data_IF_547086347503
#
_entry.id   IF_547086347503
#
_cell.length_a   1.000
_cell.length_b   1.000
_cell.length_c   1.000
_cell.angle_alpha   90.00
_cell.angle_beta   90.00
_cell.angle_gamma   90.00
#
_symmetry.space_group_name_H-M   'P 1'
#
loop_
_entity.id
_entity.type
_entity.pdbx_description
1 polymer ?
#
# COMPACT_ATOMS: atom_id res chain seq x y z
N UNK A 1 18.70 -14.57 8.10
CA UNK A 1 17.38 -15.88 7.58
C UNK A 1 15.90 -15.81 8.19
N UNK A 2 16.01 -16.07 9.11
CA UNK A 2 14.40 -15.76 10.16
C UNK A 2 13.71 -14.81 10.05
N UNK A 3 14.86 -13.50 10.45
CA UNK A 3 14.02 -12.24 9.87
C UNK A 3 14.18 -11.65 8.44
N UNK A 4 14.77 -12.04 7.66
CA UNK A 4 14.70 -11.60 6.21
C UNK A 4 13.17 -12.63 5.84
N UNK A 5 12.79 -13.71 5.89
CA UNK A 5 11.97 -14.10 5.66
C UNK A 5 10.38 -14.16 6.35
N UNK A 6 10.46 -13.33 7.78
CA UNK A 6 9.59 -12.51 8.52
C UNK A 6 9.11 -11.08 7.83
N UNK A 7 10.26 -10.53 7.27
CA UNK A 7 10.19 -9.08 6.63
C UNK A 7 9.36 -9.04 5.41
N UNK A 8 9.42 -10.42 4.38
CA UNK A 8 9.06 -10.99 3.11
C UNK A 8 7.40 -11.24 3.59
N UNK A 9 7.24 -11.73 4.61
CA UNK A 9 6.11 -11.62 4.95
C UNK A 9 4.63 -10.71 5.36
N UNK A 10 5.27 -10.17 6.12
CA UNK A 10 5.06 -8.72 7.20
C UNK A 10 4.13 -8.14 5.48
N UNK A 11 5.67 -7.59 4.85
CA UNK A 11 5.50 -6.70 3.55
C UNK A 11 3.76 -7.38 2.36
N UNK A 12 4.08 -8.75 2.42
CA UNK A 12 3.37 -9.23 1.41
C UNK A 12 1.74 -9.26 2.13
N UNK A 13 1.75 -9.54 3.80
CA UNK A 13 0.57 -9.02 4.02
C UNK A 13 0.13 -7.28 4.00
N UNK A 14 0.86 -7.00 4.04
CA UNK A 14 0.53 -4.89 3.69
C UNK A 14 -0.02 -4.96 2.38
N UNK A 15 0.79 -5.45 1.41
CA UNK A 15 0.42 -5.43 0.04
C UNK A 15 -0.62 -5.95 -0.17
N UNK A 16 -1.09 -7.32 0.33
CA UNK A 16 -2.64 -7.83 0.47
C UNK A 16 -3.81 -7.09 0.71
N UNK A 17 -3.63 -6.44 2.24
CA UNK A 17 -4.42 -5.84 2.80
C UNK A 17 -4.83 -4.30 1.79
N UNK A 18 -3.56 -3.90 1.70
CA UNK A 18 -3.66 -2.33 0.14
C UNK A 18 -4.06 -3.06 -0.73
N UNK A 19 -4.52 -3.77 -1.73
CA UNK A 19 -5.33 -4.50 -2.69
C UNK A 19 -6.30 -4.86 -2.20
N UNK A 20 -7.08 -5.14 -0.55
CA UNK A 20 -8.26 -5.34 -0.72
C UNK A 20 -8.73 -3.86 -0.32
N UNK A 21 -8.26 -3.13 0.44
CA UNK A 21 -8.73 -1.41 -0.02
C UNK A 21 -9.03 -0.91 -1.17
N UNK A 22 -8.28 -1.02 -2.07
CA UNK A 22 -7.83 -0.50 -3.32
C UNK A 22 -9.02 -1.37 -4.04
N UNK A 23 -9.68 -2.43 -4.41
CA UNK A 23 -10.71 -2.63 -4.93
C UNK A 23 -11.95 -2.36 -3.96
N UNK A 24 -12.08 -2.30 -2.38
CA UNK A 24 -13.43 -1.83 -2.16
C UNK A 24 -13.42 -0.06 -2.27
N UNK A 25 -12.03 0.48 -2.16
CA UNK A 25 -12.68 2.02 -2.63
C UNK A 25 -13.10 2.40 -3.98
N UNK A 26 -12.37 1.54 -4.66
CA UNK A 26 -12.52 1.70 -6.64
C UNK A 26 -14.63 1.20 -6.58
N UNK A 27 -14.87 -0.09 -5.75
CA UNK A 27 -16.72 -0.71 -5.68
C UNK A 27 -17.07 0.41 -5.09
N UNK A 28 -16.97 1.42 -4.19
CA UNK A 28 -17.41 2.57 -3.87
C UNK A 28 -17.50 3.93 -4.38
N UNK A 29 -16.49 3.98 -5.44
CA UNK A 29 -16.26 5.30 -5.84
C UNK A 29 -16.90 5.38 -7.72
N UNK A 30 -16.91 3.52 -8.47
CA UNK A 30 -17.49 3.69 -9.49
C UNK A 30 -19.32 4.18 -9.42
N UNK A 31 -20.18 3.93 -8.20
CA UNK A 31 -21.38 4.54 -7.76
C UNK A 31 -21.50 6.07 -8.73
N UNK A 32 -20.22 7.01 -8.04
CA UNK A 32 -20.63 8.23 -7.94
C UNK A 32 -19.63 9.06 -9.09
N UNK A 33 -20.60 9.10 -10.12
CA UNK A 33 -20.57 10.30 -11.36
C UNK A 33 -19.74 11.38 -11.28
N UNK A 34 -20.06 11.88 -10.08
CA UNK A 34 -19.60 13.12 -9.26
C UNK A 34 -18.74 12.95 -8.48
N UNK A 35 -17.59 12.32 -8.39
CA UNK A 35 -16.78 12.40 -6.99
C UNK A 35 -16.35 13.43 -6.42
N UNK A 36 -16.71 14.00 -5.28
CA UNK A 36 -16.19 14.90 -4.71
C UNK A 36 -14.51 14.83 -4.73
N UNK A 37 -13.89 16.16 -4.80
CA UNK A 37 -12.20 15.83 -5.17
C UNK A 37 -11.94 15.43 -3.95
N UNK A 38 -12.14 15.27 -2.59
CA UNK A 38 -11.60 14.35 -1.69
C UNK A 38 -11.62 13.09 -1.79
N UNK A 39 -12.65 12.74 -2.11
CA UNK A 39 -12.72 11.10 -2.80
C UNK A 39 -11.74 10.63 -4.01
N UNK A 40 -11.40 11.40 -4.80
CA UNK A 40 -10.67 11.44 -6.04
C UNK A 40 -9.03 11.82 -5.22
N UNK A 41 -8.72 12.72 -4.23
CA UNK A 41 -7.43 12.44 -3.56
C UNK A 41 -7.60 11.24 -2.88
N UNK A 42 -8.32 10.55 -1.90
CA UNK A 42 -8.30 9.68 -1.20
C UNK A 42 -7.81 8.03 -2.79
N UNK A 43 -8.83 7.98 -3.50
CA UNK A 43 -8.25 7.07 -4.55
C UNK A 43 -6.74 7.08 -4.91
N UNK A 44 -6.04 8.40 -5.11
CA UNK A 44 -4.89 8.85 -5.87
C UNK A 44 -4.20 8.33 -4.44
N UNK A 45 -4.43 8.63 -3.76
CA UNK A 45 -3.14 7.87 -2.37
C UNK A 45 -3.19 6.68 -2.40
N UNK A 46 -4.59 5.58 -2.55
CA UNK A 46 -4.73 4.57 -1.90
C UNK A 46 -3.79 3.44 -3.18
N UNK A 47 -4.59 4.38 -4.51
CA UNK A 47 -3.58 3.54 -5.74
C UNK A 47 -1.96 4.03 -6.05
N UNK A 48 -1.49 4.93 -5.21
CA UNK A 48 -0.40 5.31 -5.07
C UNK A 48 0.36 4.33 -4.07
N UNK A 49 -0.22 3.86 -2.67
CA UNK A 49 0.47 3.31 -2.03
C UNK A 49 0.52 1.89 -2.40
N UNK A 50 -0.32 1.63 -2.86
CA UNK A 50 -0.58 0.34 -3.54
C UNK A 50 0.94 -0.16 -4.86
N UNK A 51 0.91 1.02 -5.64
CA UNK A 51 2.25 1.30 -6.41
C UNK A 51 3.72 1.27 -5.71
N UNK A 52 3.59 1.68 -4.54
CA UNK A 52 4.89 1.73 -3.51
C UNK A 52 5.06 0.34 -3.01
N UNK A 53 4.22 -0.13 -2.42
CA UNK A 53 3.77 -1.31 -1.86
C UNK A 53 4.07 -2.47 -2.77
N UNK A 54 3.95 -2.39 -3.99
CA UNK A 54 4.06 -3.69 -4.92
C UNK A 54 5.50 -3.51 -5.38
N UNK A 55 6.42 -2.61 -5.82
CA UNK A 55 7.59 -2.48 -5.97
C UNK A 55 8.35 -2.69 -5.12
N UNK A 56 7.93 -2.45 -3.64
CA UNK A 56 8.69 -3.33 -2.90
C UNK A 56 9.05 -3.98 -2.24
N UNK A 57 7.61 -4.68 -2.63
CA UNK A 57 7.71 -6.52 -2.72
C UNK A 57 8.27 -7.13 -3.59
N UNK A 58 8.40 -6.66 -4.79
CA UNK A 58 9.34 -6.65 -5.92
C UNK A 58 10.87 -7.01 -5.53
N UNK A 59 11.78 -5.28 -5.36
CA UNK A 59 12.77 -5.55 -4.56
C UNK A 59 13.28 -6.54 -3.96
N UNK A 60 12.32 -6.80 -3.03
CA UNK A 60 12.51 -7.73 -1.78
C UNK A 60 12.56 -9.15 -2.42
N UNK A 61 11.79 -9.55 -2.97
CA UNK A 61 11.17 -10.89 -3.13
C UNK A 61 12.79 -11.07 -4.56
N UNK A 62 13.20 -9.98 -4.97
CA UNK A 62 14.27 -10.35 -5.68
C UNK A 62 16.01 -10.06 -5.08
N UNK A 63 16.20 -9.87 -4.14
CA UNK A 63 17.36 -9.68 -3.18
C UNK A 63 17.28 -10.90 -2.36
N UNK A 64 16.09 -10.96 -1.67
CA UNK A 64 15.61 -12.68 -0.74
C UNK A 64 16.76 -13.69 -2.52
N UNK A 65 15.93 -13.79 -3.93
CA UNK A 65 17.14 -14.79 -4.40
C UNK A 65 18.24 -14.35 -4.93
N UNK A 66 19.63 -13.31 -4.48
CA UNK A 66 21.05 -13.16 -3.94
C UNK A 66 21.59 -12.90 -3.25
N UNK A 67 20.99 -13.69 -2.32
CA UNK A 67 21.31 -13.25 -0.51
C UNK A 67 22.13 -12.21 -0.07
N UNK A 68 21.27 -11.59 -0.51
CA UNK A 68 22.07 -9.39 -0.44
C UNK A 68 20.29 -8.44 -0.23
N UNK A 69 19.53 -8.59 0.89
CA UNK A 69 19.01 -7.65 1.28
C UNK A 69 18.96 -7.06 1.97
N UNK A 70 19.12 -5.72 1.66
CA UNK A 70 19.81 -4.46 2.17
C UNK A 70 18.82 -4.26 3.72
N UNK A 71 19.88 -4.22 4.47
CA UNK A 71 19.45 -3.82 6.07
C UNK A 71 18.63 -2.71 5.78
N UNK A 72 17.17 -3.00 6.54
CA UNK A 72 15.87 -1.86 6.58
C UNK A 72 16.00 -0.90 6.92
N UNK A 73 16.15 0.29 6.32
CA UNK A 73 16.03 1.68 7.14
C UNK A 73 15.51 1.70 8.23
N UNK A 74 15.86 2.57 9.38
CA UNK A 74 15.31 2.62 10.48
C UNK A 74 13.74 3.01 10.44
N UNK A 75 13.89 3.93 9.08
CA UNK A 75 12.46 4.47 8.85
C UNK A 75 11.20 2.81 8.33
N UNK A 76 11.05 1.89 8.39
CA UNK A 76 10.00 0.59 8.37
C UNK A 76 11.24 -0.39 8.74
N UNK A 77 10.72 0.06 10.44
CA UNK A 77 11.28 -1.05 11.63
C UNK A 77 9.84 -2.07 11.62
N UNK A 78 10.20 -2.99 12.14
CA UNK A 78 8.66 -3.92 12.68
C UNK A 78 7.80 -3.35 12.63
N UNK A 79 8.16 -2.03 14.26
CA UNK A 79 6.99 -1.09 14.61
C UNK A 79 6.20 -0.61 13.40
N UNK A 80 6.71 -0.05 12.73
CA UNK A 80 6.51 0.73 11.70
C UNK A 80 5.61 -0.20 10.50
N UNK A 81 5.77 -1.65 10.43
CA UNK A 81 5.00 -2.41 9.71
C UNK A 81 3.83 -2.90 10.53
N UNK A 82 3.87 -3.39 11.56
CA UNK A 82 3.00 -3.45 12.44
C UNK A 82 1.91 -2.55 12.47
N UNK A 83 2.33 -0.96 12.66
CA UNK A 83 1.80 0.19 12.67
C UNK A 83 0.89 -0.31 11.56
N UNK A 84 0.95 0.12 10.27
CA UNK A 84 0.71 -0.07 9.04
C UNK A 84 -0.30 -0.46 8.67
N UNK A 85 0.41 -1.96 8.77
CA UNK A 85 -0.54 -3.48 9.12
C UNK A 85 -2.32 -3.03 9.80
N UNK A 86 -1.93 -2.24 11.12
CA UNK A 86 -3.21 -1.95 12.02
C UNK A 86 -4.22 -1.12 11.45
N UNK A 87 -3.43 0.16 11.26
CA UNK A 87 -4.34 1.10 10.53
C UNK A 87 -4.84 0.79 9.33
N UNK A 88 -4.36 -0.08 8.17
CA UNK A 88 -4.72 -0.71 6.81
C UNK A 88 -6.01 -1.75 7.22
N UNK A 89 -5.83 -2.27 8.46
CA UNK A 89 -6.88 -3.49 8.59
C UNK A 89 -8.34 -2.82 9.01
N UNK A 90 -7.65 -1.62 10.24
CA UNK A 90 -9.28 -1.09 10.34
C UNK A 90 -9.73 -0.15 9.35
N UNK A 91 -9.12 0.87 8.40
CA UNK A 91 -9.64 1.01 7.51
C UNK A 91 -10.19 0.00 6.45
N UNK A 92 -9.93 -1.22 6.38
CA UNK A 92 -10.96 -2.20 5.66
C UNK A 92 -11.93 -2.30 5.96
N UNK A 93 -11.94 -2.86 7.71
CA UNK A 93 -13.20 -3.10 8.53
C UNK A 93 -13.77 -1.82 8.04
N UNK A 94 -13.20 -0.67 8.45
CA UNK A 94 -14.74 0.39 8.01
C UNK A 94 -15.28 0.99 6.23
N UNK A 95 -14.62 0.23 5.52
CA UNK A 95 -15.01 -0.04 3.97
C UNK A 95 -16.19 -1.24 4.20
N UNK A 96 -15.88 -2.21 4.82
CA UNK A 96 -16.40 -2.94 4.43
C UNK A 96 -17.84 -2.94 5.65
N UNK A 97 -17.59 -2.43 6.36
CA UNK A 97 -19.14 -1.97 6.98
C UNK A 97 -20.15 -0.70 6.73
N UNK A 98 -19.41 -0.29 5.82
CA UNK A 98 -20.49 0.92 4.98
C UNK A 98 -20.85 0.11 3.81
N UNK A 99 -20.11 -0.43 2.92
CA UNK A 99 -20.64 -1.25 1.94
C UNK A 99 -21.39 -2.47 2.60
N UNK A 100 -21.54 -2.79 3.44
CA UNK A 100 -22.49 -3.68 3.94
C UNK A 100 -23.97 -2.97 4.29
N UNK A 101 -23.89 -2.29 5.20
CA UNK A 101 -25.12 -1.30 5.45
C UNK A 101 -25.31 -0.37 4.28
N UNK A 102 -25.23 -0.24 3.09
CA UNK A 102 -25.34 0.85 1.89
C UNK A 102 -25.55 1.64 2.62
N UNK A 103 -24.55 2.08 3.45
CA UNK A 103 -24.39 3.63 3.69
C UNK A 103 -23.49 5.11 2.73
N UNK A 104 -24.56 5.81 3.16
CA UNK A 104 -24.14 7.10 2.68
C UNK A 104 -21.93 7.16 2.16
N UNK A 105 -22.17 7.91 0.83
CA UNK A 105 -20.78 8.01 0.69
C UNK A 105 -19.91 8.26 1.48
N UNK A 106 -18.77 8.27 2.08
CA UNK A 106 -17.66 8.88 3.05
C UNK A 106 -18.09 10.21 2.85
N UNK A 107 -17.51 10.93 4.33
CA UNK A 107 -17.46 12.37 3.54
C UNK A 107 -16.23 12.97 3.86
N UNK A 108 -16.62 14.30 3.23
CA UNK A 108 -14.66 14.86 3.58
C UNK A 108 -13.53 14.35 5.25
N UNK A 109 -14.70 15.12 5.89
CA UNK A 109 -14.12 14.96 7.37
C UNK A 109 -13.77 13.77 7.71
N UNK A 110 -13.98 12.53 7.38
CA UNK A 110 -13.97 10.72 7.56
C UNK A 110 -12.73 10.63 6.30
N UNK A 111 -12.93 11.08 5.23
CA UNK A 111 -11.71 10.89 4.24
C UNK A 111 -9.90 11.57 4.53
N UNK A 112 -10.48 12.78 4.99
CA UNK A 112 -8.89 14.02 5.44
C UNK A 112 -7.95 12.90 6.07
N UNK A 113 -8.33 12.36 7.22
CA UNK A 113 -7.53 11.65 8.51
C UNK A 113 -7.20 10.55 7.38
N UNK A 114 -7.30 9.64 6.68
CA UNK A 114 -7.19 8.40 5.51
C UNK A 114 -6.36 8.91 4.61
N UNK A 115 -6.78 9.97 3.80
CA UNK A 115 -5.57 10.61 3.03
C UNK A 115 -4.49 10.85 3.59
N UNK A 116 -4.23 11.62 4.93
CA UNK A 116 -2.79 11.74 5.42
C UNK A 116 -2.32 10.90 5.87
N UNK A 117 -2.80 9.65 6.66
CA UNK A 117 -2.77 8.41 7.00
C UNK A 117 -1.92 7.46 5.99
N UNK A 118 -2.60 7.67 4.72
CA UNK A 118 -2.05 6.97 3.52
C UNK A 118 -0.92 7.49 2.57
N UNK A 119 -0.92 8.98 2.61
CA UNK A 119 -0.01 9.61 2.63
C UNK A 119 1.22 9.37 3.46
N UNK A 120 1.13 9.28 4.18
CA UNK A 120 2.59 9.24 5.14
C UNK A 120 3.10 7.80 5.10
N UNK A 121 2.47 6.47 4.82
CA UNK A 121 2.83 5.45 4.71
C UNK A 121 3.12 5.21 2.85
N UNK A 122 2.64 5.90 2.06
CA UNK A 122 3.40 6.13 1.04
C UNK A 122 4.41 6.30 0.66
N UNK A 123 5.26 7.66 1.78
CA UNK A 123 6.15 8.28 2.17
C UNK A 123 7.37 7.18 2.16
N UNK A 124 6.74 6.55 3.53
CA UNK A 124 7.72 5.62 4.44
C UNK A 124 8.21 4.72 3.35
N UNK A 125 7.44 4.09 2.46
CA UNK A 125 7.58 2.83 1.53
C UNK A 125 8.29 3.57 0.20
N UNK A 126 8.16 4.59 0.42
CA UNK A 126 8.95 5.13 -1.12
C UNK A 126 10.46 5.85 -1.00
N UNK A 127 10.96 5.80 0.66
CA UNK A 127 12.14 6.81 0.87
C UNK A 127 12.56 5.12 1.21
N UNK A 128 11.84 4.24 1.33
CA UNK A 128 12.85 3.03 1.94
C UNK A 128 12.92 2.29 0.18
N UNK A 129 12.03 2.16 -0.94
CA UNK A 129 12.34 2.12 -2.18
C UNK A 129 13.79 2.80 -2.84
N UNK A 130 13.68 3.91 -2.09
CA UNK A 130 14.62 4.46 -3.00
C UNK A 130 15.89 4.24 -2.44
N UNK A 131 15.90 4.25 -0.82
CA UNK A 131 17.26 2.89 0.21
C UNK A 131 17.73 2.10 -1.09
N UNK A 132 16.90 1.11 -1.29
CA UNK A 132 17.48 -0.04 -1.58
C UNK A 132 17.78 0.35 -3.27
N UNK A 133 17.15 1.31 -3.57
CA UNK A 133 17.70 1.49 -5.51
C UNK A 133 19.52 1.66 -4.88
N UNK A 134 19.28 2.98 -3.75
CA UNK A 134 20.62 3.33 -3.67
C UNK A 134 21.69 2.21 -3.42
N UNK A 135 21.10 1.51 -2.89
CA UNK A 135 22.36 0.22 -2.37
C UNK A 135 22.28 -0.66 -2.81
N UNK A 136 21.74 -1.11 -4.00
CA UNK A 136 21.51 -2.41 -5.03
C UNK A 136 21.89 -1.65 -6.45
N UNK A 137 22.92 -2.40 -7.30
CA UNK A 137 23.23 -2.66 -8.44
C UNK A 137 21.88 -2.72 -9.24
N UNK A 138 21.71 -1.24 -10.20
CA UNK A 138 19.84 -0.63 -11.23
C UNK A 138 19.53 -1.78 -11.60
N UNK A 139 18.48 -1.97 -10.19
CA UNK A 139 17.24 -2.92 -11.29
C UNK A 139 16.33 -2.17 -11.92
N UNK A 140 16.11 -2.63 -12.87
CA UNK A 140 15.24 -2.33 -14.40
C UNK A 140 13.41 -2.53 -13.89
N UNK A 141 12.89 -2.02 -12.76
CA UNK A 141 11.74 -2.72 -12.93
C UNK A 141 10.91 -2.38 -14.43
N UNK A 142 10.85 -3.59 -14.64
CA UNK A 142 9.85 -4.20 -15.48
C UNK A 142 8.41 -4.09 -15.62
N UNK A 143 7.58 -2.87 -16.25
CA UNK A 143 6.59 -2.28 -16.07
C UNK A 143 5.35 -3.29 -16.79
N UNK A 144 5.38 -4.63 -17.05
CA UNK A 144 4.58 -5.54 -17.78
C UNK A 144 4.21 -6.58 -16.54
N UNK A 145 3.96 -6.01 -15.30
CA UNK A 145 3.75 -7.02 -14.29
C UNK A 145 2.70 -6.71 -13.57
N UNK A 146 2.35 -5.05 -13.59
CA UNK A 146 1.63 -4.24 -13.26
C UNK A 146 0.16 -4.17 -14.02
N UNK A 147 0.16 -5.17 -15.47
CA UNK A 147 -0.99 -5.09 -15.88
C UNK A 147 -1.81 -6.44 -15.47
N UNK A 148 -1.24 -7.58 -14.51
CA UNK A 148 -2.33 -8.48 -13.62
C UNK A 148 -2.99 -7.76 -12.62
N UNK A 149 -2.76 -6.83 -12.06
CA UNK A 149 -3.82 -6.40 -11.20
C UNK A 149 -4.49 -5.10 -11.24
N UNK A 150 -4.63 -4.75 -12.64
CA UNK A 150 -5.49 -3.78 -13.16
C UNK A 150 -6.45 -4.00 -13.98
N UNK A 151 -6.80 -5.52 -14.09
CA UNK A 151 -8.16 -6.33 -14.37
C UNK A 151 -9.48 -6.24 -13.08
N UNK A 152 -10.10 -5.54 -12.57
CA UNK A 152 -10.70 -4.93 -12.27
C UNK A 152 -11.54 -3.91 -11.83
#
# INVERSE_FOLDING_TARGET
MAETLGLVANIAAVVQLAAEITKLSYGYIREVKNAPKVQKQYLQEVSGLMDVLFRVEQVIMEADSFEALPTPPDSLNDEALKNCHAELSKLQLELLKKKSRLIRPFQDRELRPQIDMLHKFRENFATYLSSCILCGPTFEINRSQLMQYWVF
#
